data_IF_584847163382
#
_entry.id   IF_584847163382
#
_cell.length_a   1.000
_cell.length_b   1.000
_cell.length_c   1.000
_cell.angle_alpha   90.00
_cell.angle_beta   90.00
_cell.angle_gamma   90.00
#
_symmetry.space_group_name_H-M   'P 1'
#
loop_
_entity.id
_entity.type
_entity.pdbx_description
1 polymer ?
#
# COMPACT_ATOMS: atom_id res chain seq x y z
N UNK A 1 -20.85 -8.48 1.79
CA UNK A 1 -19.72 -8.22 2.62
C UNK A 1 -20.26 -9.08 4.16
N UNK A 2 -19.71 -10.11 4.29
CA UNK A 2 -20.15 -10.85 5.43
C UNK A 2 -19.45 -10.67 6.98
N UNK A 3 -20.04 -10.23 7.80
CA UNK A 3 -19.69 -9.71 8.77
C UNK A 3 -19.89 -10.98 9.90
N UNK A 4 -19.21 -11.26 10.64
CA UNK A 4 -18.96 -12.57 12.04
C UNK A 4 -18.19 -12.05 13.01
N UNK A 5 -19.05 -13.06 13.90
CA UNK A 5 -18.97 -12.02 15.88
C UNK A 5 -19.33 -13.04 16.57
N UNK A 6 -18.61 -13.25 17.32
CA UNK A 6 -18.36 -14.17 18.71
C UNK A 6 -19.81 -14.30 19.57
N UNK A 7 -20.63 -15.07 19.65
CA UNK A 7 -22.14 -15.44 20.08
C UNK A 7 -21.15 -15.39 21.70
N UNK A 8 -22.19 -14.32 22.43
CA UNK A 8 -22.24 -14.45 23.54
C UNK A 8 -23.07 -13.76 24.57
N UNK A 9 -23.78 -14.66 25.44
CA UNK A 9 -24.71 -13.93 26.21
C UNK A 9 -24.19 -12.93 27.25
N UNK A 10 -23.22 -12.44 27.20
CA UNK A 10 -22.50 -11.28 28.56
C UNK A 10 -22.68 -10.26 26.98
N UNK A 11 -22.64 -9.98 26.13
CA UNK A 11 -22.94 -9.22 25.27
C UNK A 11 -23.49 -9.51 23.98
N UNK A 12 -24.97 -9.51 23.95
CA UNK A 12 -26.08 -10.46 23.06
C UNK A 12 -25.82 -9.31 21.73
N UNK A 13 -25.98 -9.79 20.81
CA UNK A 13 -26.32 -9.32 19.19
C UNK A 13 -27.52 -9.20 19.07
N UNK A 14 -28.50 -8.11 18.67
CA UNK A 14 -30.10 -8.52 18.43
C UNK A 14 -30.10 -7.63 16.90
N UNK A 15 -28.70 -6.64 16.38
CA UNK A 15 -28.53 -6.09 15.11
C UNK A 15 -27.12 -5.56 14.58
N UNK A 16 -27.67 -5.00 13.54
CA UNK A 16 -26.04 -4.22 13.48
C UNK A 16 -26.46 -2.57 12.66
N UNK A 17 -25.92 -2.07 13.02
CA UNK A 17 -25.45 -0.74 12.34
C UNK A 17 -24.45 0.06 11.27
N UNK A 18 -25.12 0.26 10.26
CA UNK A 18 -24.09 0.44 9.23
C UNK A 18 -24.13 2.06 8.61
N UNK A 19 -23.15 2.54 8.30
CA UNK A 19 -23.18 4.02 7.68
C UNK A 19 -21.76 3.93 6.81
N UNK A 20 -21.66 4.28 5.92
CA UNK A 20 -21.04 5.31 4.98
C UNK A 20 -19.98 6.27 5.98
N UNK A 21 -18.91 6.29 5.23
CA UNK A 21 -17.87 7.36 5.73
C UNK A 21 -18.14 8.60 5.36
N UNK A 22 -17.97 9.96 6.16
CA UNK A 22 -18.62 11.30 5.81
C UNK A 22 -19.69 11.33 6.17
N UNK A 23 -20.64 10.43 6.27
CA UNK A 23 -21.98 10.77 6.43
C UNK A 23 -22.32 10.38 7.68
N UNK A 24 -23.85 10.89 7.89
CA UNK A 24 -24.49 10.79 9.60
C UNK A 24 -25.89 10.08 9.23
N UNK A 25 -26.11 9.29 7.76
CA UNK A 25 -26.89 8.45 7.43
C UNK A 25 -26.85 7.18 8.01
N UNK A 26 -27.33 6.66 8.57
CA UNK A 26 -27.28 4.96 9.85
C UNK A 26 -28.19 4.15 9.32
N UNK A 27 -28.01 3.18 9.06
CA UNK A 27 -28.99 1.81 8.42
C UNK A 27 -29.00 1.38 9.20
N UNK A 28 -30.09 0.99 10.45
CA UNK A 28 -30.18 -0.42 11.14
C UNK A 28 -30.46 -0.99 10.36
N UNK A 29 -30.21 -2.60 10.89
CA UNK A 29 -30.27 -3.86 10.31
C UNK A 29 -30.73 -4.64 11.79
N UNK A 30 -31.67 -5.23 12.06
CA UNK A 30 -32.20 -6.19 12.75
C UNK A 30 -32.25 -7.60 12.01
N UNK A 31 -31.63 -8.41 13.10
CA UNK A 31 -30.99 -9.91 13.09
C UNK A 31 -32.21 -10.45 13.06
N UNK A 32 -32.74 -11.49 12.61
CA UNK A 32 -34.08 -12.34 12.88
C UNK A 32 -33.32 -13.85 13.88
N UNK A 33 -31.97 -13.90 13.39
CA UNK A 33 -31.38 -15.13 14.76
C UNK A 33 -29.62 -14.80 14.55
N UNK A 34 -29.24 -13.97 15.37
CA UNK A 34 -28.06 -13.74 15.79
C UNK A 34 -27.39 -14.43 16.46
N UNK A 35 -27.82 -15.91 16.87
CA UNK A 35 -27.16 -17.34 17.19
C UNK A 35 -26.15 -17.48 15.96
N UNK A 36 -26.55 -17.26 15.11
CA UNK A 36 -25.77 -17.71 13.98
C UNK A 36 -24.36 -17.23 13.70
N UNK A 37 -24.12 -16.03 14.54
CA UNK A 37 -22.38 -15.46 14.73
C UNK A 37 -22.37 -14.91 13.50
N UNK A 38 -23.07 -14.40 12.30
CA UNK A 38 -22.59 -14.23 11.15
C UNK A 38 -24.06 -13.39 10.65
N UNK A 39 -23.46 -12.36 9.32
CA UNK A 39 -24.56 -11.70 8.56
C UNK A 39 -24.29 -11.49 7.15
N UNK A 40 -24.58 -11.87 6.55
CA UNK A 40 -24.33 -10.87 4.91
C UNK A 40 -24.88 -9.21 4.49
N UNK A 41 -24.21 -8.61 4.33
CA UNK A 41 -24.96 -7.53 4.00
C UNK A 41 -24.69 -7.29 2.57
N UNK A 42 -26.16 -6.75 2.07
CA UNK A 42 -26.24 -6.90 0.50
C UNK A 42 -26.32 -5.30 0.06
N UNK A 43 -26.19 -4.92 -1.17
CA UNK A 43 -26.44 -3.57 -2.03
C UNK A 43 -25.81 -1.93 -1.64
N UNK A 44 -24.72 -2.48 -0.90
CA UNK A 44 -23.93 -1.62 -0.29
C UNK A 44 -23.28 -1.05 -1.98
N UNK A 45 -22.55 0.11 -2.01
CA UNK A 45 -22.10 0.61 -2.87
C UNK A 45 -20.32 0.12 -2.91
N UNK A 46 -20.45 -0.51 -4.28
CA UNK A 46 -18.92 -0.27 -4.78
C UNK A 46 -17.68 0.54 -4.37
N UNK A 47 -16.47 0.75 -4.04
CA UNK A 47 -15.17 1.32 -3.22
C UNK A 47 -15.96 2.21 -2.42
N UNK A 48 -16.68 1.86 -1.87
CA UNK A 48 -17.06 2.69 -0.49
C UNK A 48 -16.94 2.58 0.73
N UNK A 49 -15.92 2.99 1.46
CA UNK A 49 -15.96 3.11 3.01
C UNK A 49 -17.38 3.09 3.85
N UNK A 50 -17.12 1.93 4.77
CA UNK A 50 -18.24 1.98 5.73
C UNK A 50 -17.73 2.02 7.39
N UNK A 51 -18.44 1.89 7.68
CA UNK A 51 -18.46 1.31 9.33
C UNK A 51 -19.91 0.83 9.68
N UNK A 52 -18.99 -0.42 10.10
CA UNK A 52 -20.71 -1.31 10.66
C UNK A 52 -20.23 -1.78 12.43
N UNK A 53 -21.17 -1.38 13.17
CA UNK A 53 -21.17 -1.62 14.26
C UNK A 53 -21.84 -3.02 14.63
N UNK A 54 -21.84 -3.71 16.10
CA UNK A 54 -23.45 -4.42 16.56
C UNK A 54 -23.64 -3.69 17.68
N UNK A 55 -24.98 -4.06 17.48
CA UNK A 55 -26.10 -3.58 18.02
C UNK A 55 -26.20 -4.54 19.13
N UNK A 56 -26.57 -3.76 20.10
CA UNK A 56 -27.93 -4.49 21.24
C UNK A 56 -29.21 -3.69 21.91
N UNK A 57 -30.24 -4.02 21.54
CA UNK A 57 -31.50 -2.39 22.06
C UNK A 57 -31.55 -2.95 23.58
N UNK A 58 -31.35 -3.47 24.03
CA UNK A 58 -31.41 -4.08 25.22
C UNK A 58 -30.56 -3.10 26.38
N UNK A 59 -29.52 -2.67 25.53
CA UNK A 59 -28.35 -2.07 26.07
C UNK A 59 -28.50 -0.57 26.81
N UNK A 60 -28.06 0.02 27.92
CA UNK A 60 -28.15 1.42 28.40
C UNK A 60 -28.04 2.31 27.43
N UNK A 61 -28.91 3.10 27.11
CA UNK A 61 -28.93 4.59 26.25
C UNK A 61 -27.68 4.85 25.90
N UNK A 62 -26.71 4.87 24.61
CA UNK A 62 -25.38 5.51 24.46
C UNK A 62 -24.78 4.24 24.47
N UNK A 63 -24.94 2.89 25.30
CA UNK A 63 -23.99 1.74 25.05
C UNK A 63 -24.57 0.77 23.86
N UNK A 64 -25.15 1.17 23.03
CA UNK A 64 -25.84 0.12 22.34
C UNK A 64 -25.26 -0.21 20.93
N UNK A 65 -24.07 0.64 20.86
CA UNK A 65 -23.32 0.10 19.54
C UNK A 65 -21.67 -0.33 19.92
N UNK A 66 -20.92 -1.22 19.26
CA UNK A 66 -19.98 -2.08 20.01
C UNK A 66 -19.23 -2.37 18.94
N UNK A 67 -17.83 -3.01 19.13
CA UNK A 67 -17.04 -3.84 18.19
C UNK A 67 -17.07 -3.15 16.69
N UNK A 68 -17.34 -1.74 16.56
CA UNK A 68 -17.59 -0.78 15.41
C UNK A 68 -15.91 -1.00 14.53
N UNK A 69 -16.14 -1.91 13.20
CA UNK A 69 -15.55 -1.95 12.32
C UNK A 69 -15.16 -1.20 11.14
N UNK A 70 -14.53 -0.53 10.34
CA UNK A 70 -14.23 -0.24 9.44
C UNK A 70 -13.53 -0.97 8.05
N UNK A 71 -14.51 -0.84 6.87
CA UNK A 71 -14.40 -1.63 5.66
C UNK A 71 -14.26 -0.83 4.28
N UNK A 72 -14.19 -1.42 3.26
CA UNK A 72 -14.35 -0.98 2.00
C UNK A 72 -14.68 -1.74 0.93
N UNK A 73 -15.98 -1.47 0.53
CA UNK A 73 -16.31 -2.74 -0.22
C UNK A 73 -15.55 -2.79 -1.29
N UNK A 74 -15.60 -3.79 -2.12
CA UNK A 74 -14.51 -4.20 -3.26
C UNK A 74 -15.81 -4.31 -4.39
N UNK A 75 -15.78 -4.13 -5.64
CA UNK A 75 -16.25 -4.37 -6.81
C UNK A 75 -16.13 -3.14 -7.41
N UNK A 76 -16.97 -3.39 -8.87
CA UNK A 76 -16.63 -2.46 -10.04
C UNK A 76 -17.78 -1.48 -10.05
N UNK A 77 -17.76 -0.06 -9.98
CA UNK A 77 -18.51 0.64 -10.22
C UNK A 77 -19.51 0.93 -11.33
N UNK A 78 -20.52 1.11 -11.34
CA UNK A 78 -21.25 1.18 -12.63
C UNK A 78 -20.94 2.16 -13.94
N UNK A 79 -20.22 2.99 -13.04
CA UNK A 79 -19.94 4.01 -14.31
C UNK A 79 -18.40 3.67 -14.75
N UNK A 80 -18.01 2.48 -14.75
CA UNK A 80 -16.57 1.96 -15.03
C UNK A 80 -16.19 1.98 -16.22
N UNK A 81 -15.07 2.63 -17.37
CA UNK A 81 -15.37 2.51 -18.64
C UNK A 81 -14.06 1.44 -18.94
N UNK A 82 -15.17 0.33 -19.41
CA UNK A 82 -14.36 -0.65 -19.86
C UNK A 82 -13.13 -0.47 -20.68
N UNK A 83 -11.95 -0.97 -20.52
CA UNK A 83 -10.93 -1.14 -21.64
C UNK A 83 -10.38 -2.64 -22.06
N UNK A 84 -10.92 -2.71 -23.23
CA UNK A 84 -10.70 -3.75 -23.91
C UNK A 84 -9.45 -4.52 -24.23
N UNK A 85 -8.61 -3.77 -25.03
CA UNK A 85 -7.40 -3.76 -25.39
C UNK A 85 -6.59 -2.69 -24.72
N UNK A 86 -5.34 -3.29 -24.56
CA UNK A 86 -3.99 -2.75 -24.03
C UNK A 86 -3.32 -1.13 -24.05
N UNK A 87 -3.30 -0.99 -25.95
CA UNK A 87 -2.80 -0.06 -26.45
C UNK A 87 -3.72 1.41 -25.64
N UNK A 88 -5.11 1.12 -25.90
CA UNK A 88 -6.11 2.00 -25.77
C UNK A 88 -6.06 2.83 -24.63
N UNK A 89 -5.33 2.44 -23.36
CA UNK A 89 -5.42 2.93 -21.99
C UNK A 89 -5.20 4.43 -21.83
N UNK A 90 -3.76 4.17 -22.39
CA UNK A 90 -3.15 5.86 -22.33
C UNK A 90 -3.54 6.79 -23.02
N UNK A 91 -4.49 6.20 -24.29
CA UNK A 91 -5.12 7.57 -25.13
C UNK A 91 -6.60 8.16 -24.31
N UNK A 92 -6.99 6.82 -23.48
CA UNK A 92 -8.52 7.27 -23.10
C UNK A 92 -8.01 7.71 -21.96
N UNK A 93 -7.26 7.64 -21.15
CA UNK A 93 -6.79 8.34 -19.82
C UNK A 93 -6.74 9.81 -20.16
N UNK A 94 -5.79 10.02 -21.28
CA UNK A 94 -5.67 11.71 -21.38
C UNK A 94 -6.62 12.03 -21.76
N UNK A 95 -7.95 11.25 -22.81
CA UNK A 95 -8.95 12.29 -23.32
C UNK A 95 -10.22 12.38 -21.99
N UNK A 96 -10.03 11.55 -21.10
CA UNK A 96 -11.11 11.54 -20.02
C UNK A 96 -10.41 12.82 -18.86
N UNK A 97 -8.87 12.70 -18.73
CA UNK A 97 -8.11 14.07 -18.36
C UNK A 97 -8.95 15.56 -18.91
N UNK A 98 -8.72 15.70 -19.60
CA UNK A 98 -9.41 16.60 -20.87
C UNK A 98 -11.14 17.06 -20.71
N UNK A 99 -11.78 15.75 -20.51
CA UNK A 99 -12.85 15.93 -20.23
C UNK A 99 -13.51 16.31 -18.99
N UNK A 100 -14.21 17.75 -18.90
CA UNK A 100 -14.10 18.40 -18.09
C UNK A 100 -15.72 18.34 -17.42
N UNK A 101 -16.37 17.71 -18.05
CA UNK A 101 -18.08 16.79 -17.69
C UNK A 101 -17.35 15.90 -16.03
N UNK A 102 -16.42 15.06 -16.61
CA UNK A 102 -15.82 14.27 -15.50
C UNK A 102 -15.20 14.70 -14.09
N UNK A 103 -15.75 14.06 -13.18
CA UNK A 103 -15.20 14.64 -12.14
C UNK A 103 -13.91 13.70 -11.48
N UNK A 104 -14.04 12.12 -11.72
CA UNK A 104 -12.74 11.15 -11.68
C UNK A 104 -12.91 10.01 -13.40
N UNK A 105 -11.78 9.65 -13.25
CA UNK A 105 -12.27 8.21 -14.71
C UNK A 105 -12.00 7.21 -13.67
N UNK A 106 -12.69 5.97 -14.21
CA UNK A 106 -12.81 5.15 -13.50
C UNK A 106 -13.00 3.95 -14.58
N UNK A 107 -11.05 3.17 -14.58
CA UNK A 107 -11.10 2.28 -15.82
C UNK A 107 -11.54 0.52 -14.95
N UNK A 108 -12.46 -0.20 -16.02
CA UNK A 108 -12.13 -1.52 -15.38
C UNK A 108 -11.00 -2.18 -16.73
N UNK A 109 -10.38 -2.41 -15.96
CA UNK A 109 -9.34 -3.41 -17.59
C UNK A 109 -9.69 -4.92 -17.28
N UNK A 110 -9.26 -5.44 -18.59
CA UNK A 110 -9.85 -6.71 -18.62
C UNK A 110 -8.92 -7.73 -18.46
N UNK A 111 -9.38 -8.95 -17.53
CA UNK A 111 -8.29 -10.01 -17.05
C UNK A 111 -7.36 -10.10 -18.21
N UNK A 112 -6.19 -10.52 -17.68
CA UNK A 112 -5.15 -11.26 -18.60
C UNK A 112 -4.51 -10.56 -19.79
N UNK A 113 -4.71 -9.16 -19.43
CA UNK A 113 -4.51 -8.11 -20.64
C UNK A 113 -3.17 -7.30 -20.24
N UNK A 114 -2.64 -7.16 -21.11
CA UNK A 114 -1.48 -6.30 -21.04
C UNK A 114 -1.80 -4.88 -21.46
N UNK A 115 -1.49 -4.07 -20.44
CA UNK A 115 -1.65 -2.63 -20.82
C UNK A 115 -0.31 -1.75 -20.82
N UNK A 116 -0.47 -0.93 -21.53
CA UNK A 116 0.93 0.15 -22.18
C UNK A 116 0.86 1.68 -21.73
N UNK A 117 1.22 2.14 -20.62
CA UNK A 117 1.29 3.52 -20.22
C UNK A 117 2.41 4.49 -21.15
N UNK A 118 2.37 3.66 -22.54
CA UNK A 118 3.69 3.91 -23.31
C UNK A 118 3.32 4.77 -24.88
N UNK A 119 3.61 5.30 -25.68
CA UNK A 119 3.19 5.67 -26.80
C UNK A 119 3.38 4.96 -27.71
N UNK A 120 2.30 4.36 -28.83
CA UNK A 120 2.07 2.98 -29.49
C UNK A 120 1.89 1.78 -29.07
N UNK A 121 1.60 1.67 -27.95
CA UNK A 121 1.68 0.45 -27.07
C UNK A 121 3.32 -0.49 -26.94
N UNK A 122 4.29 0.03 -27.02
CA UNK A 122 5.27 -0.70 -27.32
C UNK A 122 5.70 -0.38 -25.56
N UNK A 123 6.43 -2.00 -25.03
CA UNK A 123 6.77 -1.98 -23.68
C UNK A 123 8.34 -1.37 -24.18
N UNK A 124 8.76 -1.23 -25.05
CA UNK A 124 9.62 -0.18 -25.09
C UNK A 124 10.01 0.78 -25.35
N UNK A 125 8.75 1.37 -25.53
CA UNK A 125 8.67 2.98 -26.03
C UNK A 125 8.44 3.84 -24.45
N UNK A 126 9.06 4.96 -24.27
CA UNK A 126 9.53 6.28 -22.62
C UNK A 126 7.29 5.89 -22.18
N UNK A 127 7.50 6.22 -21.37
CA UNK A 127 5.81 6.16 -21.01
C UNK A 127 5.89 8.25 -21.09
N UNK A 128 4.82 8.51 -21.42
CA UNK A 128 5.09 10.75 -21.55
C UNK A 128 4.51 10.10 -20.33
N UNK A 129 4.74 11.84 -19.33
CA UNK A 129 3.97 12.23 -18.13
C UNK A 129 2.83 12.18 -18.87
N UNK A 130 1.93 11.28 -17.82
CA UNK A 130 0.35 11.90 -18.09
C UNK A 130 0.10 12.83 -16.39
N UNK A 131 -0.34 14.15 -17.27
CA UNK A 131 -0.41 14.94 -15.94
C UNK A 131 -2.34 14.89 -15.47
N UNK A 132 -2.33 14.28 -14.19
CA UNK A 132 -3.48 14.13 -13.72
C UNK A 132 -4.22 15.70 -13.08
N UNK A 133 -5.14 15.90 -13.34
CA UNK A 133 -6.33 16.83 -12.78
C UNK A 133 -7.49 16.92 -12.17
N UNK A 134 -7.78 15.39 -12.34
CA UNK A 134 -8.76 14.51 -11.20
C UNK A 134 -8.85 13.55 -10.85
N UNK A 135 -9.37 12.69 -10.03
CA UNK A 135 -8.46 11.25 -9.20
C UNK A 135 -9.20 10.05 -10.21
N UNK A 136 -8.63 9.22 -10.43
CA UNK A 136 -8.29 8.06 -11.24
C UNK A 136 -7.93 6.82 -10.17
N UNK A 137 -8.97 5.73 -10.96
CA UNK A 137 -8.83 4.12 -10.34
C UNK A 137 -8.55 3.31 -11.78
N UNK A 138 -7.87 2.31 -11.51
CA UNK A 138 -7.38 1.18 -12.56
C UNK A 138 -7.71 0.23 -11.94
N UNK A 139 -9.17 -0.56 -12.01
CA UNK A 139 -9.47 -1.71 -11.58
C UNK A 139 -9.65 -3.17 -12.35
N UNK A 140 -9.30 -4.02 -11.79
CA UNK A 140 -9.90 -5.29 -12.24
C UNK A 140 -10.50 -6.01 -11.63
N UNK A 141 -11.49 -7.14 -12.27
CA UNK A 141 -12.14 -8.26 -11.31
C UNK A 141 -11.36 -9.14 -11.52
N UNK A 142 -12.34 -10.00 -9.78
CA UNK A 142 -11.21 -11.19 -9.44
C UNK A 142 -11.02 -12.12 -11.22
N UNK A 143 -9.61 -12.81 -10.59
CA UNK A 143 -9.32 -13.63 -11.92
C UNK A 143 -7.62 -13.39 -12.20
N UNK A 144 -7.51 -13.90 -13.61
CA UNK A 144 -6.47 -13.60 -14.11
C UNK A 144 -5.51 -12.62 -14.00
N UNK A 145 -5.19 -11.78 -12.90
CA UNK A 145 -5.06 -9.91 -13.26
C UNK A 145 -4.27 -9.62 -14.74
N UNK A 146 -4.95 -8.18 -15.11
CA UNK A 146 -4.12 -7.40 -16.26
C UNK A 146 -2.61 -6.92 -15.69
N UNK A 147 -2.17 -6.46 -16.44
CA UNK A 147 -0.69 -6.28 -16.11
C UNK A 147 -0.75 -4.78 -16.99
N UNK A 148 -0.08 -3.53 -15.69
CA UNK A 148 0.62 -2.29 -16.15
C UNK A 148 1.76 -2.41 -16.60
N UNK A 149 2.28 -1.97 -17.63
CA UNK A 149 3.57 -1.51 -18.05
C UNK A 149 3.55 -0.09 -18.15
N UNK A 150 4.74 0.10 -16.99
CA UNK A 150 5.32 1.82 -17.08
C UNK A 150 6.83 1.75 -17.32
N UNK A 151 7.16 2.45 -17.80
CA UNK A 151 8.53 2.96 -18.08
C UNK A 151 9.14 4.66 -17.90
N UNK A 152 9.94 5.08 -17.43
CA UNK A 152 10.34 6.49 -17.18
C UNK A 152 9.49 7.49 -17.37
N UNK A 153 8.71 8.04 -16.39
CA UNK A 153 7.53 9.12 -16.05
C UNK A 153 6.35 8.23 -15.77
N UNK A 154 4.91 8.73 -15.45
CA UNK A 154 4.27 8.47 -15.08
C UNK A 154 3.03 9.37 -15.24
N UNK A 155 2.26 9.09 -13.58
CA UNK A 155 1.43 10.27 -13.49
C UNK A 155 1.88 11.33 -12.42
N UNK A 156 1.52 12.17 -13.34
CA UNK A 156 2.42 13.36 -12.64
C UNK A 156 1.13 14.12 -12.17
N UNK A 157 1.30 14.86 -10.70
CA UNK A 157 0.42 16.05 -10.20
C UNK A 157 1.36 17.45 -10.25
N UNK A 158 0.66 18.33 -10.62
CA UNK A 158 1.59 19.55 -10.73
C UNK A 158 0.72 20.75 -9.89
N UNK A 159 0.56 20.59 -8.72
CA UNK A 159 -0.42 21.67 -8.39
C UNK A 159 0.06 23.28 -8.49
N UNK A 160 -0.81 23.93 -9.07
CA UNK A 160 -0.44 25.50 -9.69
C UNK A 160 -1.43 26.86 -9.31
N UNK A 161 -0.84 27.85 -8.46
CA UNK A 161 -1.52 28.99 -8.18
C UNK A 161 -2.61 29.18 -9.05
N UNK A 162 -4.15 29.22 -8.87
CA UNK A 162 -5.77 29.15 -10.02
C UNK A 162 -5.61 28.23 -10.90
N UNK A 163 -4.81 27.07 -10.63
CA UNK A 163 -4.94 25.76 -11.12
C UNK A 163 -4.91 24.50 -10.36
N UNK A 164 -5.07 24.11 -9.51
CA UNK A 164 -5.28 23.13 -8.43
C UNK A 164 -6.42 22.05 -8.95
N UNK A 165 -5.15 20.97 -9.18
CA UNK A 165 -6.09 19.62 -9.55
C UNK A 165 -7.20 19.14 -8.53
N UNK A 166 -8.09 18.52 -9.02
CA UNK A 166 -9.30 18.01 -7.96
C UNK A 166 -8.86 16.36 -7.90
N UNK A 167 -8.26 15.52 -7.08
CA UNK A 167 -7.65 14.05 -6.84
C UNK A 167 -8.46 14.08 -5.49
N UNK A 168 -9.01 13.62 -5.40
CA UNK A 168 -10.03 12.71 -4.14
C UNK A 168 -9.09 11.29 -4.04
N UNK A 169 -8.88 10.84 -5.02
CA UNK A 169 -8.03 9.22 -5.25
C UNK A 169 -7.00 9.43 -6.24
N UNK A 170 -6.16 8.53 -5.56
CA UNK A 170 -5.47 7.55 -7.10
C UNK A 170 -5.54 5.93 -6.77
N UNK A 171 -6.06 5.24 -7.23
CA UNK A 171 -5.95 3.99 -7.07
C UNK A 171 -5.77 2.97 -7.73
N UNK A 172 -5.05 1.74 -7.75
CA UNK A 172 -4.69 0.65 -8.50
C UNK A 172 -5.20 -0.88 -7.67
N UNK A 173 -6.00 -1.28 -8.08
CA UNK A 173 -6.67 -2.79 -7.36
C UNK A 173 -6.72 -4.15 -8.83
N UNK A 174 -6.33 -4.79 -7.86
CA UNK A 174 -6.14 -6.06 -8.61
C UNK A 174 -5.66 -6.08 -10.35
N UNK A 175 -4.58 -5.51 -10.03
CA UNK A 175 -3.58 -4.83 -11.50
C UNK A 175 -2.21 -4.88 -11.07
N UNK A 176 -1.47 -5.91 -12.00
CA UNK A 176 0.14 -6.05 -11.96
C UNK A 176 0.24 -4.51 -12.23
N UNK A 177 1.53 -4.34 -11.58
CA UNK A 177 2.46 -3.15 -11.81
C UNK A 177 4.06 -3.62 -12.38
N UNK A 178 4.30 -3.59 -13.28
CA UNK A 178 5.71 -3.79 -14.10
C UNK A 178 6.06 -2.81 -14.55
N UNK A 179 7.42 -2.43 -14.45
CA UNK A 179 8.30 -1.70 -14.94
C UNK A 179 9.09 -2.48 -15.97
N UNK A 180 9.39 -1.92 -17.21
CA UNK A 180 9.79 -2.71 -18.11
C UNK A 180 10.85 -1.80 -18.69
N UNK A 181 12.41 -2.64 -18.70
CA UNK A 181 13.22 -2.01 -19.39
C UNK A 181 14.13 -3.08 -20.96
N UNK A 182 13.72 -2.43 -22.00
CA UNK A 182 14.95 -2.65 -22.86
C UNK A 182 16.58 -2.96 -22.40
N UNK A 183 17.03 -3.93 -22.62
CA UNK A 183 18.50 -4.03 -22.47
C UNK A 183 19.33 -3.35 -22.46
N UNK A 184 19.49 -2.23 -22.16
CA UNK A 184 20.02 -0.48 -21.34
C UNK A 184 19.47 -0.61 -20.38
N UNK A 185 20.30 -0.56 -19.34
CA UNK A 185 20.12 -0.14 -17.95
C UNK A 185 19.75 1.18 -17.74
N UNK A 186 18.43 1.74 -16.95
CA UNK A 186 18.36 3.14 -16.39
C UNK A 186 19.58 3.82 -16.78
N UNK A 187 19.32 5.23 -17.28
CA UNK A 187 20.67 6.09 -17.37
C UNK A 187 20.58 6.87 -16.19
N UNK A 188 21.85 6.81 -15.38
CA UNK A 188 22.28 7.39 -14.65
C UNK A 188 21.36 8.47 -13.59
N UNK A 189 20.09 8.43 -13.32
CA UNK A 189 19.03 9.71 -12.61
C UNK A 189 18.03 9.57 -13.56
N UNK A 190 17.32 8.14 -14.18
CA UNK A 190 16.29 7.64 -14.63
C UNK A 190 15.40 6.99 -13.81
N UNK A 191 13.80 7.90 -13.59
CA UNK A 191 13.15 7.75 -12.34
C UNK A 191 11.83 7.48 -12.88
N UNK A 192 11.62 6.00 -13.01
CA UNK A 192 10.26 6.05 -12.70
C UNK A 192 9.30 5.82 -11.69
N UNK A 193 8.08 6.68 -11.59
CA UNK A 193 7.20 6.60 -10.81
C UNK A 193 5.83 6.36 -11.09
N UNK A 194 5.30 5.68 -10.51
CA UNK A 194 3.55 5.75 -10.16
C UNK A 194 2.89 6.93 -10.25
N UNK A 195 3.03 7.01 -9.53
CA UNK A 195 2.70 8.50 -8.78
C UNK A 195 3.70 9.65 -8.65
N UNK A 196 4.15 10.66 -9.09
CA UNK A 196 4.48 12.51 -8.78
C UNK A 196 4.17 13.43 -8.53
N UNK A 197 4.13 14.03 -7.17
CA UNK A 197 3.78 14.90 -6.73
C UNK A 197 4.45 16.03 -7.13
N UNK A 198 4.74 16.89 -8.35
CA UNK A 198 6.08 17.56 -8.72
C UNK A 198 6.01 18.37 -7.58
N UNK A 199 7.08 19.48 -7.44
CA UNK A 199 7.09 20.55 -6.76
C UNK A 199 5.84 21.81 -7.33
N UNK A 200 5.82 22.43 -5.83
CA UNK A 200 4.65 23.35 -5.84
C UNK A 200 4.98 24.11 -4.69
N UNK A 201 4.68 25.28 -4.99
CA UNK A 201 4.98 27.08 -4.58
C UNK A 201 4.62 26.83 -3.63
N UNK A 202 4.89 27.73 -2.47
CA UNK A 202 3.86 28.59 -1.49
C UNK A 202 2.41 28.99 -1.77
N UNK A 203 1.43 28.41 -0.95
CA UNK A 203 -0.09 29.09 -1.81
C UNK A 203 -0.56 27.72 -2.40
N UNK A 204 0.00 27.35 -2.82
CA UNK A 204 -0.45 25.74 -3.16
C UNK A 204 -0.34 24.18 -2.84
N UNK A 205 -1.00 24.65 -1.71
CA UNK A 205 -1.45 23.45 -0.42
C UNK A 205 -2.30 22.75 -1.39
N UNK A 206 -1.66 20.97 -1.06
CA UNK A 206 -2.43 20.15 -2.26
C UNK A 206 -2.92 18.81 -1.96
N UNK A 207 -3.87 18.08 -1.59
CA UNK A 207 -4.58 17.23 -1.03
C UNK A 207 -4.89 16.00 -1.69
N UNK A 208 -4.70 14.87 -1.31
CA UNK A 208 -5.30 13.56 -2.06
C UNK A 208 -5.69 12.98 -0.47
N UNK A 209 -7.23 12.49 -0.97
CA UNK A 209 -7.61 11.76 -0.07
C UNK A 209 -6.97 10.79 0.12
N UNK A 210 -7.15 9.66 -0.86
CA UNK A 210 -6.52 8.01 -0.95
C UNK A 210 -5.38 8.05 -2.23
N UNK A 211 -4.27 7.47 -1.67
CA UNK A 211 -3.12 6.49 -2.64
C UNK A 211 -3.64 5.19 -2.24
N UNK A 212 -3.94 4.41 -2.96
CA UNK A 212 -4.02 2.90 -2.79
C UNK A 212 -3.76 1.90 -3.59
N UNK A 213 -2.47 1.00 -3.64
CA UNK A 213 -2.47 -0.01 -3.96
C UNK A 213 -2.90 -1.23 -3.73
N UNK A 214 -3.39 -2.20 -3.91
CA UNK A 214 -4.11 -3.49 -3.23
C UNK A 214 -4.24 -4.62 -4.08
N UNK A 215 -4.10 -5.91 -4.11
CA UNK A 215 -4.00 -7.24 -4.62
C UNK A 215 -3.36 -7.17 -5.79
N UNK A 216 -2.09 -6.73 -5.58
CA UNK A 216 -1.09 -6.20 -6.87
C UNK A 216 0.04 -6.90 -6.59
N UNK A 217 0.49 -7.47 -7.99
CA UNK A 217 2.06 -8.10 -8.04
C UNK A 217 2.80 -6.57 -8.98
N UNK A 218 3.72 -6.36 -8.08
CA UNK A 218 4.36 -5.06 -8.50
C UNK A 218 5.96 -5.63 -8.82
N UNK A 219 6.26 -5.40 -9.69
CA UNK A 219 7.71 -5.47 -10.30
C UNK A 219 8.48 -4.06 -10.57
N UNK A 220 9.48 -3.85 -9.69
CA UNK A 220 9.52 -2.49 -10.11
C UNK A 220 11.49 -2.20 -9.96
N UNK A 221 12.14 -2.31 -10.37
CA UNK A 221 13.63 -2.26 -11.01
C UNK A 221 14.47 -0.99 -10.25
N UNK A 222 13.93 0.01 -10.74
CA UNK A 222 14.43 1.11 -10.70
C UNK A 222 13.57 1.92 -9.88
N UNK A 223 12.57 2.23 -9.13
CA UNK A 223 11.23 2.40 -9.01
C UNK A 223 10.51 2.81 -7.45
N UNK A 224 10.29 3.75 -7.70
CA UNK A 224 8.87 4.77 -6.26
C UNK A 224 7.64 4.19 -6.51
N UNK A 225 6.80 4.05 -6.01
CA UNK A 225 5.45 3.77 -6.55
C UNK A 225 5.08 5.10 -5.80
N UNK A 226 5.07 5.91 -4.88
CA UNK A 226 5.02 7.28 -4.89
C UNK A 226 5.90 8.35 -4.26
N UNK A 227 6.00 9.43 -5.10
CA UNK A 227 6.72 10.58 -4.62
C UNK A 227 6.48 11.70 -4.68
N UNK A 228 6.44 12.40 -3.60
CA UNK A 228 6.31 13.78 -3.15
C UNK A 228 6.76 14.90 -2.93
N UNK A 229 7.25 15.71 -3.48
CA UNK A 229 8.05 16.92 -3.79
C UNK A 229 7.34 18.21 -3.59
N UNK A 230 7.08 18.75 -2.17
CA UNK A 230 6.45 19.70 -1.89
C UNK A 230 7.70 20.54 -1.69
N UNK A 231 8.06 21.50 -1.87
CA UNK A 231 9.04 22.80 -2.17
C UNK A 231 8.90 23.42 -1.06
N UNK A 232 7.72 24.16 -1.26
CA UNK A 232 7.48 25.34 -0.90
C UNK A 232 5.93 25.21 -0.20
N UNK A 233 5.09 24.74 -0.57
CA UNK A 233 3.65 24.66 -0.02
C UNK A 233 3.94 22.95 0.71
N UNK A 234 2.06 22.78 0.77
CA UNK A 234 2.13 21.67 1.81
C UNK A 234 1.58 20.33 0.64
N UNK A 235 2.09 19.13 0.72
CA UNK A 235 1.11 18.36 0.18
C UNK A 235 0.62 17.37 1.81
N UNK A 236 -0.57 17.02 1.61
CA UNK A 236 -1.33 16.15 2.32
C UNK A 236 -1.34 14.78 1.41
N UNK A 237 -1.60 13.71 2.07
CA UNK A 237 -1.97 12.42 1.80
C UNK A 237 -3.18 12.04 3.23
N UNK A 238 -4.58 11.67 3.01
CA UNK A 238 -4.70 11.61 4.09
C UNK A 238 -4.99 9.89 4.62
N UNK A 239 -5.13 9.06 3.23
CA UNK A 239 -4.33 8.17 3.11
C UNK A 239 -4.16 7.03 2.06
N UNK A 240 -2.63 6.60 3.11
CA UNK A 240 -1.95 5.45 2.14
C UNK A 240 -2.44 4.21 2.54
N UNK A 241 -2.57 3.63 1.49
CA UNK A 241 -3.15 1.76 1.49
C UNK A 241 -1.90 1.15 0.54
N UNK A 242 -1.14 0.23 0.89
CA UNK A 242 -0.67 -1.16 0.35
C UNK A 242 -1.28 -2.17 1.10
N UNK A 243 -1.97 -3.01 0.53
CA UNK A 243 -2.55 -4.23 1.26
C UNK A 243 -2.62 -5.60 0.20
N UNK A 244 -2.39 -6.57 0.71
CA UNK A 244 -2.11 -7.88 -0.29
C UNK A 244 -1.48 -8.03 -1.74
N UNK A 245 -0.17 -7.07 -1.49
CA UNK A 245 0.45 -6.68 -2.34
C UNK A 245 1.95 -7.77 -2.68
N UNK A 246 2.28 -8.62 -3.19
CA UNK A 246 3.68 -8.52 -3.60
C UNK A 246 4.87 -7.63 -4.32
N UNK A 247 5.48 -7.52 -3.44
CA UNK A 247 6.42 -6.14 -4.05
C UNK A 247 7.74 -6.61 -4.56
N UNK A 248 8.48 -6.93 -5.38
CA UNK A 248 10.05 -7.37 -5.86
C UNK A 248 10.59 -6.70 -6.63
N UNK A 249 11.88 -6.71 -7.45
CA UNK A 249 12.41 -6.56 -8.08
C UNK A 249 13.51 -5.33 -8.55
N UNK A 250 13.40 -4.61 -7.68
CA UNK A 250 14.50 -3.47 -7.40
C UNK A 250 15.87 -4.04 -6.80
N UNK A 251 16.17 -4.62 -7.84
CA UNK A 251 17.81 -5.23 -8.07
C UNK A 251 18.45 -4.88 -8.48
N UNK A 252 18.90 -3.79 -9.11
CA UNK A 252 20.23 -3.35 -9.86
C UNK A 252 21.06 -2.12 -8.80
N UNK A 253 21.23 -3.04 -7.90
CA UNK A 253 22.52 -1.83 -6.98
C UNK A 253 23.69 -1.13 -7.99
N UNK A 254 24.34 -1.50 -9.05
CA UNK A 254 25.46 -1.45 -9.31
C UNK A 254 25.03 0.40 -10.46
N UNK A 255 24.05 0.82 -10.28
CA UNK A 255 22.95 1.76 -11.26
C UNK A 255 22.85 3.06 -10.46
N UNK A 256 22.12 2.64 -9.15
CA UNK A 256 21.02 3.55 -8.45
C UNK A 256 22.14 4.50 -7.48
N UNK A 257 22.24 5.59 -8.06
CA UNK A 257 22.74 6.43 -7.05
C UNK A 257 22.10 7.35 -6.80
N UNK A 258 20.73 7.06 -6.13
CA UNK A 258 20.05 8.22 -5.58
C UNK A 258 18.72 6.81 -4.79
N UNK A 259 18.66 6.06 -3.96
CA UNK A 259 17.92 5.77 -3.59
C UNK A 259 17.03 5.90 -2.68
N UNK A 260 15.29 6.03 -3.19
CA UNK A 260 14.26 6.68 -2.80
C UNK A 260 13.33 5.13 -2.09
N UNK A 261 12.86 5.60 -0.60
CA UNK A 261 11.73 4.52 -0.34
C UNK A 261 10.71 4.30 -1.50
N UNK A 262 9.81 3.10 -1.28
CA UNK A 262 8.41 2.32 -1.87
C UNK A 262 7.13 3.76 -2.01
N UNK A 263 7.63 4.56 -1.04
CA UNK A 263 6.58 5.95 -0.46
C UNK A 263 8.00 7.33 -0.22
N UNK A 264 7.72 8.03 -0.65
CA UNK A 264 8.89 8.86 -0.84
C UNK A 264 8.37 10.22 -0.69
N UNK A 265 9.03 10.78 0.25
CA UNK A 265 8.81 12.29 0.60
C UNK A 265 10.61 13.50 -0.03
N UNK A 266 10.45 14.02 -0.68
CA UNK A 266 11.86 14.74 -1.26
C UNK A 266 11.26 16.19 -0.54
N UNK A 267 12.46 16.86 -0.04
CA UNK A 267 12.99 18.17 0.50
C UNK A 267 12.28 19.02 1.14
N UNK A 268 12.02 20.33 1.41
CA UNK A 268 12.17 21.08 2.35
C UNK A 268 10.73 21.47 2.39
N UNK A 269 9.59 20.89 2.02
CA UNK A 269 8.28 20.92 2.10
C UNK A 269 7.68 20.31 2.92
N UNK A 270 6.62 20.94 3.21
CA UNK A 270 5.55 19.96 4.04
C UNK A 270 5.04 18.80 3.61
N UNK A 271 5.10 17.35 3.98
CA UNK A 271 4.51 16.31 3.50
C UNK A 271 4.09 16.18 4.54
N UNK A 272 2.53 15.33 4.59
CA UNK A 272 1.63 15.33 5.48
C UNK A 272 1.38 14.24 5.11
N UNK A 273 1.44 12.59 6.29
CA UNK A 273 0.68 11.67 5.68
C UNK A 273 -0.13 11.44 6.90
N UNK A 274 -1.67 11.45 6.67
CA UNK A 274 -2.35 10.85 7.96
C UNK A 274 -2.68 9.57 8.81
N UNK A 275 -2.75 9.08 7.56
CA UNK A 275 -3.36 7.51 7.85
C UNK A 275 -2.07 6.42 7.09
N UNK A 276 -1.49 6.16 7.36
CA UNK A 276 -0.50 4.66 5.94
C UNK A 276 -0.98 3.49 6.68
N UNK A 277 -1.15 2.84 6.00
CA UNK A 277 -1.00 1.35 6.15
C UNK A 277 -0.60 0.18 5.03
N UNK A 278 0.18 -0.06 5.57
CA UNK A 278 0.87 -1.60 4.82
C UNK A 278 0.69 -2.95 5.35
N UNK A 279 0.04 -3.68 4.64
CA UNK A 279 -0.52 -4.92 5.47
C UNK A 279 -0.85 -6.20 4.36
N UNK A 280 -0.40 -7.09 5.14
CA UNK A 280 -0.89 -8.67 4.21
C UNK A 280 0.17 -8.53 2.56
N UNK A 281 1.00 -8.05 2.91
CA UNK A 281 1.97 -8.03 1.86
C UNK A 281 3.53 -8.67 1.99
N UNK A 282 4.20 -8.93 1.03
CA UNK A 282 5.19 -9.17 0.67
C UNK A 282 6.17 -8.48 0.28
N UNK A 283 7.85 -8.39 0.73
CA UNK A 283 8.61 -7.43 -0.09
C UNK A 283 10.08 -8.38 0.02
N UNK A 284 10.26 -8.98 -1.11
CA UNK A 284 11.32 -9.30 -1.55
C UNK A 284 12.63 -8.91 -2.69
N UNK A 285 13.22 -9.04 -2.44
CA UNK A 285 14.29 -8.83 -3.71
C UNK A 285 14.50 -7.67 -3.57
N UNK A 286 14.93 -6.79 -2.45
CA UNK A 286 14.09 -5.07 -2.56
C UNK A 286 15.24 -4.57 -2.10
N UNK A 287 16.38 -4.25 -3.12
CA UNK A 287 17.70 -3.41 -2.60
C UNK A 287 17.52 -1.75 -2.24
N UNK A 288 16.47 -1.00 -1.67
CA UNK A 288 16.37 0.02 -1.93
C UNK A 288 16.51 0.35 -0.22
N UNK A 289 17.75 1.49 0.17
CA UNK A 289 17.86 2.01 0.96
C UNK A 289 17.38 2.27 1.88
N UNK A 290 16.02 3.56 1.95
CA UNK A 290 15.70 3.22 2.71
C UNK A 290 14.08 3.01 3.32
N UNK A 291 14.01 1.87 2.51
CA UNK A 291 12.77 0.83 2.57
C UNK A 291 11.76 1.49 1.94
N UNK A 292 10.92 0.45 2.45
CA UNK A 292 9.10 0.87 2.47
C UNK A 292 8.74 2.44 2.48
N UNK A 293 9.53 3.15 3.84
CA UNK A 293 9.07 4.63 3.49
C UNK A 293 10.42 5.24 3.58
N UNK A 294 11.05 6.58 2.32
CA UNK A 294 12.03 7.40 2.63
C UNK A 294 11.28 8.53 3.06
N UNK A 295 12.14 9.10 4.23
CA UNK A 295 11.80 11.13 4.27
C UNK A 295 13.28 10.86 4.84
N UNK A 296 14.17 11.20 3.78
CA UNK A 296 15.32 11.21 4.30
C UNK A 296 16.29 12.95 4.69
N UNK A 297 15.34 14.27 4.15
CA UNK A 297 15.70 14.93 4.06
C UNK A 297 14.52 16.44 4.60
N UNK A 298 13.25 16.17 5.08
CA UNK A 298 12.71 16.77 5.13
C UNK A 298 12.02 16.61 6.96
N UNK A 299 12.22 18.31 7.69
CA UNK A 299 10.83 18.48 8.18
C UNK A 299 9.62 17.86 7.69
N UNK A 300 9.17 16.91 7.68
CA UNK A 300 7.82 16.05 7.29
C UNK A 300 7.15 16.50 8.48
N UNK A 301 6.35 17.81 8.71
CA UNK A 301 5.32 17.86 9.81
C UNK A 301 4.31 16.66 9.58
N UNK A 302 4.32 15.50 10.38
CA UNK A 302 3.70 14.39 10.42
C UNK A 302 2.57 15.21 11.70
N UNK A 303 1.36 15.80 11.29
CA UNK A 303 0.55 16.23 12.28
C UNK A 303 0.22 15.19 13.57
N UNK A 304 0.03 16.43 14.82
CA UNK A 304 0.16 15.01 15.92
C UNK A 304 -1.04 14.07 15.69
N UNK A 305 -0.40 13.28 16.38
CA UNK A 305 -1.37 12.26 15.82
C UNK A 305 -1.42 10.94 14.33
N UNK A 306 -0.39 11.38 13.96
CA UNK A 306 -0.43 10.76 12.68
C UNK A 306 -0.28 9.00 12.87
N UNK A 307 -0.56 8.20 11.95
CA UNK A 307 -0.36 6.84 12.34
C UNK A 307 0.33 6.23 11.34
N UNK A 308 1.33 4.95 10.89
CA UNK A 308 1.94 4.59 10.32
C UNK A 308 1.76 3.11 10.77
N UNK A 309 1.20 2.15 10.07
CA UNK A 309 1.04 0.24 10.58
C UNK A 309 1.57 -0.15 9.31
N UNK A 310 1.98 -1.11 9.91
CA UNK A 310 2.88 -2.04 9.04
C UNK A 310 2.24 -3.54 9.57
N UNK A 311 1.50 -4.35 9.28
CA UNK A 311 1.53 -5.58 9.61
C UNK A 311 0.90 -6.80 8.86
N UNK A 312 1.17 -7.87 9.33
CA UNK A 312 1.00 -9.02 8.81
C UNK A 312 1.94 -8.76 7.35
N UNK A 313 3.13 -8.67 7.56
CA UNK A 313 4.15 -8.71 5.88
C UNK A 313 4.92 -9.44 6.55
N UNK A 314 5.63 -10.04 5.26
CA UNK A 314 6.78 -10.90 4.79
C UNK A 314 7.71 -10.04 3.98
N UNK A 315 8.78 -9.69 4.88
CA UNK A 315 10.41 -9.45 4.63
C UNK A 315 11.43 -10.28 4.19
N UNK A 316 11.57 -10.27 2.97
CA UNK A 316 12.76 -11.70 1.94
C UNK A 316 13.68 -10.77 1.67
N UNK A 317 15.00 -11.41 1.75
CA UNK A 317 16.83 -10.49 0.93
C UNK A 317 16.37 -9.41 0.99
N UNK A 318 16.03 -8.17 1.61
CA UNK A 318 16.24 -7.05 2.02
C UNK A 318 17.19 -6.57 1.94
N UNK A 319 17.83 -5.94 1.46
CA UNK A 319 19.04 -5.37 1.67
C UNK A 319 20.51 -5.99 1.47
N UNK A 320 20.39 -7.09 1.41
CA UNK A 320 21.59 -7.41 1.01
C UNK A 320 23.00 -6.68 0.23
N UNK A 321 23.61 -6.27 1.03
CA UNK A 321 24.47 -5.28 0.15
C UNK A 321 25.78 -6.54 0.04
N UNK A 322 26.03 -6.59 -1.04
CA UNK A 322 27.49 -7.40 -1.98
C UNK A 322 28.50 -6.79 -1.22
N UNK A 323 28.46 -5.56 -1.13
CA UNK A 323 29.65 -4.91 -0.79
C UNK A 323 30.03 -4.09 0.38
N UNK A 324 29.40 -4.49 1.39
CA UNK A 324 29.30 -4.19 3.08
C UNK A 324 29.22 -3.37 3.31
N UNK A 325 28.53 -2.10 2.22
CA UNK A 325 29.10 -0.14 2.22
C UNK A 325 27.78 0.57 2.32
N UNK A 326 26.22 -0.29 2.53
CA UNK A 326 25.18 0.82 2.27
C UNK A 326 24.36 -0.20 3.26
N UNK A 327 24.11 0.76 4.01
CA UNK A 327 22.99 -0.02 5.24
C UNK A 327 21.27 0.27 4.79
N UNK A 328 20.98 -0.87 4.14
CA UNK A 328 19.80 -0.98 3.86
C UNK A 328 18.88 -0.99 5.33
N UNK A 329 17.53 -0.60 4.85
CA UNK A 329 16.01 -0.63 5.68
C UNK A 329 14.60 -1.45 5.27
N UNK A 330 14.36 -2.08 5.54
CA UNK A 330 13.26 -3.27 5.48
C UNK A 330 11.99 -1.74 5.40
N UNK A 331 11.60 -1.53 6.68
CA UNK A 331 10.61 -0.73 7.09
C UNK A 331 10.90 0.68 6.65
N UNK A 332 11.64 1.34 6.97
CA UNK A 332 11.74 2.59 6.66
C UNK A 332 13.08 3.50 7.22
N UNK A 333 13.69 4.60 6.80
CA UNK A 333 14.19 5.82 7.60
C UNK A 333 13.45 6.72 7.75
N UNK A 334 13.42 7.14 9.27
CA UNK A 334 12.77 8.57 9.35
C UNK A 334 13.53 9.23 10.98
N UNK A 335 14.94 9.00 10.63
CA UNK A 335 15.79 9.73 11.08
C UNK A 335 16.05 11.13 11.32
N UNK A 336 15.24 11.89 10.45
CA UNK A 336 15.44 13.11 9.71
C UNK A 336 13.96 13.48 10.95
N UNK A 337 12.80 12.98 11.40
CA UNK A 337 11.47 12.98 11.68
C UNK A 337 11.59 14.17 12.63
N UNK A 338 10.90 15.20 13.02
CA UNK A 338 11.54 16.33 14.30
C UNK A 338 10.05 16.49 14.84
N UNK A 339 8.80 15.80 14.39
CA UNK A 339 7.68 15.35 14.74
C UNK A 339 7.19 14.19 15.27
N UNK A 340 7.05 13.45 16.61
CA UNK A 340 6.88 12.22 17.08
C UNK A 340 5.38 11.43 15.83
N UNK A 341 6.23 10.31 15.16
CA UNK A 341 5.67 9.73 14.30
C UNK A 341 5.01 8.27 15.11
N UNK A 342 3.76 8.04 15.54
CA UNK A 342 3.18 6.92 15.87
C UNK A 342 3.35 5.75 14.12
N UNK A 343 4.23 5.30 14.75
CA UNK A 343 4.13 3.56 13.93
C UNK A 343 4.43 2.21 14.82
N UNK A 344 3.74 1.79 14.13
CA UNK A 344 3.04 0.45 14.67
C UNK A 344 3.53 -0.95 13.80
N UNK A 345 4.56 -1.69 14.39
CA UNK A 345 4.85 -2.65 13.18
C UNK A 345 4.59 -4.00 13.56
N UNK A 346 4.06 -5.00 13.05
CA UNK A 346 2.76 -6.22 14.49
C UNK A 346 2.80 -7.28 13.21
N UNK A 347 2.98 -8.64 13.74
CA UNK A 347 2.97 -9.96 12.99
C UNK A 347 3.66 -10.01 11.74
N UNK A 348 4.91 -9.35 11.80
CA UNK A 348 5.83 -9.49 10.60
C UNK A 348 7.08 -10.50 10.26
N UNK A 349 7.25 -11.22 9.44
CA UNK A 349 8.57 -11.80 9.07
C UNK A 349 9.62 -11.36 8.27
N UNK A 350 10.56 -11.49 8.85
CA UNK A 350 11.76 -11.10 8.35
C UNK A 350 12.52 -12.03 8.24
N UNK A 351 13.08 -12.35 6.77
CA UNK A 351 13.92 -13.57 6.64
C UNK A 351 15.02 -12.72 5.63
N UNK A 352 15.97 -13.94 6.04
CA UNK A 352 17.43 -14.71 4.82
C UNK A 352 18.16 -12.35 4.73
N UNK A 353 18.49 -11.96 5.37
CA UNK A 353 18.92 -10.34 4.96
C UNK A 353 20.21 -10.05 6.20
N UNK A 354 20.56 -9.04 5.74
CA UNK A 354 21.63 -8.38 6.43
C UNK A 354 21.41 -6.82 6.31
N UNK A 355 20.39 -6.61 7.35
CA UNK A 355 19.89 -5.48 7.20
C UNK A 355 19.44 -4.64 8.76
N UNK A 356 19.30 -3.78 8.75
CA UNK A 356 18.33 -2.53 9.27
C UNK A 356 16.85 -2.90 9.08
N UNK A 357 15.95 -2.96 10.28
CA UNK A 357 15.10 -3.20 9.58
C UNK A 357 14.12 -1.35 9.81
N UNK A 358 14.98 -0.62 10.76
CA UNK A 358 14.98 0.92 10.35
C UNK A 358 15.37 1.97 11.38
N UNK A 359 15.50 3.20 10.59
CA UNK A 359 16.03 3.89 11.32
C UNK A 359 14.79 5.08 11.96
N UNK A 360 15.67 5.41 13.73
CA UNK A 360 14.70 6.12 13.96
C UNK A 360 14.93 7.58 14.25
N UNK A 361 14.11 8.19 13.40
CA UNK A 361 13.85 9.79 14.52
C UNK A 361 13.30 10.01 15.66
N UNK A 362 12.12 11.05 15.56
CA UNK A 362 11.37 11.01 16.86
C UNK A 362 10.42 10.27 16.65
N UNK A 363 10.25 9.20 16.83
CA UNK A 363 9.16 7.79 16.56
C UNK A 363 8.73 7.28 18.09
N UNK A 364 7.10 7.33 17.95
CA UNK A 364 6.19 6.65 18.96
C UNK A 364 6.28 4.88 18.40
N UNK A 365 7.13 4.35 18.71
CA UNK A 365 6.80 2.85 18.50
C UNK A 365 6.63 1.72 19.10
N UNK A 366 5.37 1.08 18.53
CA UNK A 366 4.45 0.01 19.13
C UNK A 366 5.01 -1.20 18.11
N UNK A 367 6.00 -2.64 18.58
CA UNK A 367 6.14 -3.87 18.30
C UNK A 367 5.61 -4.76 18.83
N UNK A 368 5.25 -5.68 18.14
CA UNK A 368 4.52 -6.87 18.69
C UNK A 368 4.50 -8.07 17.75
N UNK A 369 4.69 -9.48 18.07
CA UNK A 369 4.74 -10.37 17.18
C UNK A 369 5.63 -10.00 15.92
N UNK A 370 6.98 -9.41 16.21
CA UNK A 370 8.18 -9.54 14.94
C UNK A 370 8.67 -10.93 14.75
N UNK A 371 9.03 -11.19 13.87
CA UNK A 371 9.75 -12.43 13.78
C UNK A 371 11.12 -12.01 13.14
N UNK A 372 12.19 -12.70 13.51
CA UNK A 372 13.19 -12.85 12.11
C UNK A 372 13.74 -14.43 12.05
N UNK A 373 13.88 -15.26 10.76
CA UNK A 373 14.46 -16.63 10.66
C UNK A 373 15.96 -16.40 11.22
N UNK A 374 16.58 -17.77 11.25
CA UNK A 374 17.94 -17.42 12.19
C UNK A 374 18.82 -17.45 11.35
N UNK A 375 18.95 -17.07 10.17
CA UNK A 375 19.86 -16.63 9.41
C UNK A 375 19.66 -15.08 8.36
N UNK A 376 18.84 -14.32 9.69
CA UNK A 376 18.80 -13.01 9.39
C UNK A 376 19.36 -12.23 10.01
N UNK A 377 21.14 -11.93 9.31
CA UNK A 377 21.82 -11.02 10.32
C UNK A 377 21.65 -9.26 10.08
N UNK A 378 21.00 -9.18 11.64
CA UNK A 378 20.40 -8.02 12.10
C UNK A 378 21.82 -6.85 12.35
N UNK A 379 21.69 -6.14 11.32
CA UNK A 379 22.68 -4.89 11.80
C UNK A 379 21.96 -4.11 12.91
N UNK A 380 23.36 -3.12 13.49
CA UNK A 380 23.21 -2.46 14.70
C UNK A 380 21.36 -1.42 14.30
N UNK A 381 20.90 -1.40 15.23
CA UNK A 381 19.28 -0.87 14.92
C UNK A 381 18.67 0.16 15.82
N UNK A 382 17.94 0.52 15.54
CA UNK A 382 16.33 1.37 16.15
C UNK A 382 15.61 0.63 16.53
N UNK A 383 15.76 -0.26 17.63
CA UNK A 383 14.74 -0.13 18.65
C UNK A 383 13.19 -1.24 17.82
N UNK A 384 13.19 -2.17 17.25
CA UNK A 384 12.39 -2.58 16.63
C UNK A 384 13.50 -4.24 17.31
N UNK A 385 12.06 -4.56 17.98
CA UNK A 385 12.57 -5.89 18.85
C UNK A 385 11.79 -6.94 17.91
N UNK A 386 12.53 -8.03 17.43
CA UNK A 386 12.51 -9.02 16.98
C UNK A 386 12.82 -10.29 17.51
N UNK A 387 11.94 -11.38 17.13
CA UNK A 387 12.44 -12.62 17.98
C UNK A 387 12.87 -13.76 16.96
N UNK A 388 14.07 -13.91 17.49
CA UNK A 388 14.62 -14.91 16.12
C UNK A 388 13.45 -16.18 16.45
N UNK A 389 13.45 -17.06 15.34
CA UNK A 389 13.02 -18.33 15.03
C UNK A 389 14.68 -18.93 15.20
N UNK A 390 14.74 -20.10 15.76
CA UNK A 390 15.26 -21.44 15.24
C UNK A 390 15.73 -22.07 14.33
N UNK A 391 14.85 -21.70 13.18
CA UNK A 391 14.42 -22.28 11.96
C UNK A 391 15.17 -21.18 11.09
N UNK A 392 15.75 -21.66 9.48
CA UNK A 392 16.70 -20.49 8.75
C UNK A 392 15.70 -20.64 7.27
N UNK A 393 15.70 -19.37 6.80
CA UNK A 393 14.90 -19.42 6.01
C UNK A 393 14.23 -20.52 4.61
N UNK A 394 15.41 -21.43 4.54
CA UNK A 394 15.02 -22.43 3.86
C UNK A 394 14.09 -23.35 4.47
N UNK A 395 14.37 -23.65 6.10
CA UNK A 395 13.60 -24.57 6.40
C UNK A 395 12.16 -24.16 7.01
N UNK A 396 11.53 -22.80 6.99
CA UNK A 396 10.58 -22.25 7.22
C UNK A 396 9.83 -22.04 5.96
N UNK A 397 10.58 -21.71 4.99
CA UNK A 397 9.62 -21.63 3.35
C UNK A 397 9.47 -23.02 2.62
N UNK A 398 8.69 -23.13 1.76
CA UNK A 398 8.88 -24.06 0.69
C UNK A 398 9.81 -24.02 -0.48
N UNK A 399 9.83 -22.87 -1.24
CA UNK A 399 10.95 -22.38 -2.08
C UNK A 399 11.20 -21.06 -2.19
N UNK A 400 12.35 -20.78 -1.36
CA UNK A 400 12.61 -19.00 -1.70
C UNK A 400 12.88 -18.92 -2.86
N UNK A 401 14.21 -19.72 -3.42
CA UNK A 401 14.60 -19.57 -4.90
C UNK A 401 13.35 -18.78 -5.73
N UNK A 402 12.48 -19.66 -5.75
CA UNK A 402 11.03 -19.32 -6.62
C UNK A 402 10.44 -18.48 -6.19
N UNK A 403 10.73 -17.81 -5.22
CA UNK A 403 9.86 -16.96 -4.57
C UNK A 403 8.28 -17.50 -3.59
N UNK A 404 8.41 -18.49 -3.57
CA UNK A 404 7.46 -19.31 -2.40
C UNK A 404 7.50 -19.31 -1.18
N UNK A 405 6.85 -18.72 -0.43
CA UNK A 405 7.13 -18.20 0.83
C UNK A 405 6.29 -19.10 1.67
N UNK A 406 5.24 -20.05 1.23
CA UNK A 406 4.44 -20.94 1.85
C UNK A 406 5.38 -21.22 3.02
N UNK A 407 4.93 -21.33 4.19
CA UNK A 407 5.07 -21.68 5.20
C UNK A 407 4.82 -23.38 5.64
N UNK A 408 6.09 -24.02 5.91
CA UNK A 408 6.16 -25.63 5.37
C UNK A 408 5.70 -26.15 7.10
N UNK A 409 6.14 -25.29 7.50
CA UNK A 409 6.07 -25.93 9.14
C UNK A 409 4.70 -25.83 10.06
N UNK A 410 3.71 -26.68 10.18
CA UNK A 410 2.66 -26.24 10.63
C UNK A 410 2.33 -26.33 11.96
N UNK A 411 3.86 -26.60 12.82
CA UNK A 411 4.09 -26.23 14.16
C UNK A 411 4.72 -25.36 14.78
N UNK A 412 4.91 -24.35 13.48
CA UNK A 412 5.90 -23.23 13.81
C UNK A 412 4.84 -21.90 14.49
N UNK A 413 5.84 -20.93 15.10
CA UNK A 413 4.96 -20.38 15.99
C UNK A 413 4.28 -18.67 14.18
N UNK A 414 4.58 -19.22 13.49
CA UNK A 414 4.31 -18.31 12.28
C UNK A 414 3.24 -18.90 11.53
N UNK A 415 3.03 -20.14 11.31
CA UNK A 415 1.94 -20.79 10.95
C UNK A 415 0.78 -20.53 11.94
N UNK A 416 0.77 -20.82 13.38
CA UNK A 416 0.03 -21.49 14.31
C UNK A 416 -0.89 -20.15 14.25
N UNK A 417 0.21 -18.80 14.43
CA UNK A 417 -0.56 -17.30 14.97
C UNK A 417 -0.65 -16.57 13.90
N UNK A 418 -0.40 -17.24 12.46
CA UNK A 418 -0.70 -16.55 11.08
C UNK A 418 0.05 -15.26 10.98
N UNK A 419 1.25 -15.19 11.76
CA UNK A 419 2.45 -14.00 11.26
C UNK A 419 3.11 -14.27 9.81
N UNK A 420 3.56 -13.23 9.40
CA UNK A 420 3.69 -12.45 8.09
C UNK A 420 2.57 -12.69 7.17
N UNK A 421 2.85 -12.26 5.68
CA UNK A 421 1.79 -12.50 5.03
C UNK A 421 0.88 -13.56 4.80
N UNK A 422 -0.59 -13.27 4.96
CA UNK A 422 -1.69 -14.60 4.74
C UNK A 422 -1.41 -15.60 3.85
N UNK A 423 -1.17 -14.87 2.69
CA UNK A 423 -1.11 -15.81 1.28
C UNK A 423 -0.19 -16.98 1.73
N UNK A 424 0.89 -16.77 2.49
CA UNK A 424 1.81 -17.97 2.57
C UNK A 424 1.25 -18.48 3.89
N UNK A 425 0.16 -18.62 4.55
CA UNK A 425 -0.01 -19.12 5.99
C UNK A 425 -1.34 -19.91 4.95
N UNK A 426 -1.15 -20.99 4.35
CA UNK A 426 -2.19 -22.17 3.71
C UNK A 426 -2.38 -22.81 4.16
N UNK A 427 -3.49 -23.72 4.53
CA UNK A 427 -3.73 -24.76 5.11
C UNK A 427 -3.01 -26.23 4.19
N UNK A 428 -2.32 -26.95 5.05
CA UNK A 428 -1.31 -28.13 4.80
C UNK A 428 -2.17 -29.01 4.14
N UNK A 429 -3.11 -29.27 2.81
CA UNK A 429 -3.60 -30.15 2.70
C UNK A 429 -2.76 -32.04 2.85
#
# INVERSE_FOLDING_TARGET
VEIKWVVSEKNPVDGLAIWEEGTTEEKQISLEDASAGQYTITGLTPRTTYYVALTNSAAPEGAEKYNQQRFTTAGMPADAVVVEDGVDLMDKIKAGMDDTSKQALVFQLKNGVDYYLTTGGEVAAKTGDIKLTKSIALLANPGERPTLYIREGCFIVKPEVGNMPNIEYFIVDNVNIKETWTESKPSKGSKTRLLNIGKHNAGTDFTIDRFEITNSDIVLPSTVLMMSDASEGVTTINHIRIDNCLVSGINDTKNVTKQFGLIHAINKGSNVWNDVSVTNSTFYEFYISPGVFGAPTADVPIAAGNKVVISNCTFYNWGSNKDGKNTYRAVGNFSKLTTPLNLSVSNCVFGSSKSKVLDAGSINLNSKGNYCTSDFEKMSDAGLTLISLDTDDASLFRNVEENDFTVVDAESVIYKSEYGDPRWIKVLD
#
